data_IF_398164578127
#
_entry.id   IF_398164578127
#
_cell.length_a   1.000
_cell.length_b   1.000
_cell.length_c   1.000
_cell.angle_alpha   90.00
_cell.angle_beta   90.00
_cell.angle_gamma   90.00
#
_symmetry.space_group_name_H-M   'P 1'
#
loop_
_entity.id
_entity.type
_entity.pdbx_description
1 polymer ?
#
# COMPACT_ATOMS: atom_id res chain seq x y z
N UNK A 1 -3.74 26.37 20.78
CA UNK A 1 -3.75 26.55 19.22
C UNK A 1 -5.22 25.76 18.46
N UNK A 2 -5.88 24.83 18.86
CA UNK A 2 -7.14 23.89 18.31
C UNK A 2 -7.90 24.88 18.75
N UNK A 3 -8.25 25.57 20.14
CA UNK A 3 -9.24 26.81 20.44
C UNK A 3 -9.47 27.73 20.05
N UNK A 4 -8.02 28.76 19.66
CA UNK A 4 -8.11 29.44 18.99
C UNK A 4 -8.29 29.40 17.34
N UNK A 5 -7.92 28.30 16.49
CA UNK A 5 -8.61 28.04 15.78
C UNK A 5 -10.38 27.79 15.14
N UNK A 6 -10.46 27.25 16.02
CA UNK A 6 -12.17 27.49 16.01
C UNK A 6 -12.68 28.63 16.73
N UNK A 7 -12.09 29.28 17.56
CA UNK A 7 -12.64 30.72 17.47
C UNK A 7 -12.53 31.49 16.45
N UNK A 8 -11.86 31.31 15.79
CA UNK A 8 -11.28 32.13 14.47
C UNK A 8 -12.45 31.77 13.29
N UNK A 9 -12.71 30.18 13.30
CA UNK A 9 -13.78 30.16 12.39
C UNK A 9 -15.04 30.63 13.02
N UNK A 10 -15.38 30.42 13.91
CA UNK A 10 -16.39 30.50 14.32
C UNK A 10 -16.79 32.29 14.08
N UNK A 11 -15.95 33.22 14.74
CA UNK A 11 -15.94 34.44 14.51
C UNK A 11 -16.02 34.80 13.09
N UNK A 12 -15.68 34.40 11.76
CA UNK A 12 -15.66 34.69 10.69
C UNK A 12 -16.67 34.26 9.95
N UNK A 13 -17.61 33.29 10.35
CA UNK A 13 -18.41 32.89 10.12
C UNK A 13 -19.81 34.18 10.62
N UNK A 14 -19.84 34.83 11.35
CA UNK A 14 -20.39 36.13 12.09
C UNK A 14 -20.51 36.90 10.88
N UNK A 15 -19.27 37.24 10.58
CA UNK A 15 -18.98 38.65 9.61
C UNK A 15 -19.33 38.68 8.76
N UNK A 16 -19.69 37.70 8.00
CA UNK A 16 -20.62 37.92 5.93
C UNK A 16 -19.07 38.03 5.29
N UNK A 17 -18.26 37.62 5.68
CA UNK A 17 -17.14 37.75 4.54
C UNK A 17 -16.89 36.06 4.06
N UNK A 18 -16.28 35.54 3.47
CA UNK A 18 -16.08 34.01 2.53
C UNK A 18 -15.51 33.49 3.99
N UNK A 19 -16.02 32.23 3.93
CA UNK A 19 -16.18 31.60 4.92
C UNK A 19 -14.97 30.56 5.36
N UNK A 20 -13.91 30.57 6.33
CA UNK A 20 -12.98 29.50 6.35
C UNK A 20 -13.03 28.15 6.79
N UNK A 21 -14.00 28.32 6.80
CA UNK A 21 -14.99 26.58 7.10
C UNK A 21 -15.51 25.88 6.09
N UNK A 22 -15.03 24.78 5.39
CA UNK A 22 -15.85 24.17 4.24
C UNK A 22 -14.90 23.03 3.55
N UNK A 23 -15.21 22.04 3.05
CA UNK A 23 -14.84 21.60 2.29
C UNK A 23 -13.52 21.88 0.93
N UNK A 24 -12.29 21.96 1.38
CA UNK A 24 -10.85 22.30 0.87
C UNK A 24 -10.43 23.49 1.68
N UNK A 25 -11.42 23.66 2.83
CA UNK A 25 -10.60 24.48 3.73
C UNK A 25 -10.63 24.27 5.41
N UNK A 26 -10.30 25.13 6.77
CA UNK A 26 -10.39 24.83 8.07
C UNK A 26 -11.46 23.67 8.14
N UNK A 27 -11.81 22.69 8.20
CA UNK A 27 -12.65 21.60 8.73
C UNK A 27 -12.22 21.38 10.35
N UNK A 28 -12.70 21.01 10.74
CA UNK A 28 -13.42 20.72 12.52
C UNK A 28 -12.14 19.37 12.70
N UNK A 29 -12.31 18.36 11.86
CA UNK A 29 -11.02 17.06 11.49
C UNK A 29 -9.27 17.73 11.34
N UNK A 30 -9.34 18.96 9.96
CA UNK A 30 -8.04 19.59 10.07
C UNK A 30 -7.22 20.00 11.20
N UNK A 31 -8.35 21.14 12.07
CA UNK A 31 -7.50 21.85 12.93
C UNK A 31 -7.34 21.02 14.19
N UNK A 32 -7.72 19.59 14.13
CA UNK A 32 -7.78 18.90 15.08
C UNK A 32 -6.53 18.17 14.82
N UNK A 33 -6.26 17.48 13.65
CA UNK A 33 -5.29 17.31 13.01
C UNK A 33 -3.59 18.59 13.30
N UNK A 34 -3.99 19.41 12.86
CA UNK A 34 -3.63 20.36 13.04
C UNK A 34 -3.03 20.92 14.83
N UNK A 35 -3.85 20.93 15.59
CA UNK A 35 -3.27 20.83 17.03
C UNK A 35 -2.65 20.17 17.39
N UNK A 36 -2.80 18.50 17.03
CA UNK A 36 -2.09 17.63 17.73
C UNK A 36 -0.70 17.52 16.80
N UNK A 37 -0.12 17.37 15.84
CA UNK A 37 1.07 18.22 15.46
C UNK A 37 1.91 19.28 15.99
N UNK A 38 1.01 20.36 16.26
CA UNK A 38 1.26 21.03 16.79
C UNK A 38 1.84 21.30 18.26
N UNK A 39 1.36 20.00 18.90
CA UNK A 39 1.57 19.60 20.33
C UNK A 39 2.78 18.96 20.24
N UNK A 40 3.24 18.05 19.38
CA UNK A 40 3.76 16.84 18.88
C UNK A 40 5.22 18.00 18.91
N UNK A 41 4.94 19.14 17.97
CA UNK A 41 6.38 19.75 18.02
C UNK A 41 7.45 20.56 19.07
N UNK A 42 6.53 20.81 19.62
CA UNK A 42 6.62 21.45 21.07
C UNK A 42 7.01 20.64 22.23
N UNK A 43 6.33 19.37 21.88
CA UNK A 43 6.72 17.95 23.29
C UNK A 43 8.52 17.87 22.47
N UNK A 44 8.77 17.61 20.91
CA UNK A 44 9.53 16.94 20.91
C UNK A 44 10.43 17.47 20.55
N UNK A 45 10.52 18.84 20.44
CA UNK A 45 11.93 19.64 20.40
C UNK A 45 11.54 21.09 21.66
N UNK A 46 11.67 20.15 22.76
CA UNK A 46 11.78 21.03 24.20
C UNK A 46 13.13 21.19 24.79
N UNK A 47 13.38 22.83 24.55
CA UNK A 47 14.70 23.95 24.67
C UNK A 47 15.56 23.76 23.71
N UNK A 48 14.74 23.57 22.40
CA UNK A 48 14.68 24.14 21.04
C UNK A 48 14.75 24.88 20.06
N UNK A 49 13.96 26.10 20.43
CA UNK A 49 12.86 26.94 19.64
C UNK A 49 13.53 26.89 18.03
N UNK A 50 14.19 26.95 17.92
CA UNK A 50 14.40 26.77 16.12
C UNK A 50 14.06 25.45 15.62
N UNK A 51 14.61 24.37 16.61
CA UNK A 51 13.96 23.55 15.89
C UNK A 51 12.59 23.09 16.14
N UNK A 52 11.89 23.69 16.97
CA UNK A 52 10.29 23.70 17.29
C UNK A 52 9.83 24.61 16.22
N UNK A 53 10.19 26.12 15.65
CA UNK A 53 9.81 26.70 14.94
C UNK A 53 10.03 25.91 13.45
N UNK A 54 10.93 25.21 13.12
CA UNK A 54 11.17 24.43 11.93
C UNK A 54 10.04 23.16 11.67
N UNK A 55 9.75 22.72 13.11
CA UNK A 55 8.53 21.02 12.97
C UNK A 55 7.33 21.91 12.69
N UNK A 56 6.79 22.96 13.30
CA UNK A 56 5.67 23.62 13.26
C UNK A 56 5.39 24.19 11.81
N UNK A 57 6.72 25.02 10.97
CA UNK A 57 6.21 25.25 9.65
C UNK A 57 6.70 24.26 8.50
N UNK A 58 7.08 23.52 9.09
CA UNK A 58 7.14 21.86 8.23
C UNK A 58 5.45 21.40 8.00
N UNK A 59 5.32 21.44 8.97
CA UNK A 59 3.59 20.67 9.43
C UNK A 59 2.31 21.74 8.61
N UNK A 60 2.87 23.13 8.42
CA UNK A 60 2.14 23.84 7.89
C UNK A 60 2.09 24.09 6.32
N UNK A 61 3.83 23.65 5.43
CA UNK A 61 3.82 23.54 4.71
C UNK A 61 3.45 21.88 3.57
N UNK A 62 3.60 21.55 5.01
CA UNK A 62 3.22 20.01 4.27
C UNK A 62 1.63 19.74 4.44
N UNK A 63 0.51 20.67 5.03
CA UNK A 63 -0.79 20.59 4.62
C UNK A 63 -1.28 21.41 3.40
N UNK A 64 -0.34 22.53 2.96
CA UNK A 64 -0.50 23.30 1.85
C UNK A 64 -0.19 22.52 0.70
N UNK A 65 0.74 21.69 0.85
CA UNK A 65 1.24 21.50 -0.95
C UNK A 65 -0.01 20.45 -1.12
N UNK A 66 0.66 20.71 -2.31
CA UNK A 66 -0.34 20.37 -3.50
C UNK A 66 0.51 19.38 -5.03
N UNK A 67 -0.19 18.78 -5.63
CA UNK A 67 0.16 18.42 -7.03
C UNK A 67 0.91 19.23 -7.88
N UNK A 68 0.71 20.35 -7.65
CA UNK A 68 0.75 21.87 -8.57
C UNK A 68 2.33 22.27 -7.64
N UNK A 69 2.26 22.47 -6.50
CA UNK A 69 3.11 23.36 -5.81
C UNK A 69 3.26 22.37 -3.90
N UNK A 70 4.79 21.82 -4.60
CA UNK A 70 5.54 20.95 -3.61
C UNK A 70 6.25 21.36 -2.64
N UNK A 71 5.44 21.85 -0.97
CA UNK A 71 6.16 22.61 -0.44
C UNK A 71 6.53 21.89 0.48
N UNK A 72 7.60 20.94 0.57
CA UNK A 72 8.38 19.74 1.52
C UNK A 72 9.92 20.28 1.96
N UNK A 73 10.18 21.96 1.98
CA UNK A 73 11.38 22.09 2.06
C UNK A 73 11.99 22.00 3.30
N UNK A 74 10.81 22.27 4.17
CA UNK A 74 11.13 21.78 6.16
C UNK A 74 11.04 20.79 6.73
N UNK A 75 10.39 19.70 6.01
CA UNK A 75 10.63 18.11 6.37
C UNK A 75 11.76 18.13 6.58
N UNK A 76 12.22 17.25 7.88
CA UNK A 76 13.09 16.50 8.53
C UNK A 76 13.32 15.59 7.24
N UNK A 77 15.24 16.32 6.72
CA UNK A 77 15.77 15.36 5.87
C UNK A 77 16.35 14.53 6.97
N UNK A 78 16.23 13.25 7.37
CA UNK A 78 16.76 12.59 8.03
C UNK A 78 15.73 11.81 9.21
N UNK A 79 14.82 11.46 8.94
CA UNK A 79 13.86 10.32 9.50
C UNK A 79 13.73 9.57 8.39
N UNK A 80 14.09 8.35 8.33
CA UNK A 80 14.65 7.66 7.35
C UNK A 80 13.01 6.61 7.11
N UNK A 81 12.23 7.09 6.29
CA UNK A 81 10.83 6.99 5.62
C UNK A 81 11.57 6.78 4.01
N UNK A 82 12.91 5.93 3.89
CA UNK A 82 12.72 5.54 2.53
C UNK A 82 11.61 4.88 2.16
N UNK A 83 10.88 5.32 0.94
CA UNK A 83 9.52 3.94 0.61
C UNK A 83 10.57 2.59 0.65
N UNK A 84 9.84 1.96 1.40
CA UNK A 84 10.30 0.30 1.23
C UNK A 84 9.69 -0.21 -0.35
N UNK A 85 8.83 0.80 -0.64
CA UNK A 85 8.04 -0.26 -1.94
C UNK A 85 8.65 0.60 -2.79
N UNK A 86 9.27 0.06 -3.57
CA UNK A 86 9.90 1.06 -5.42
C UNK A 86 8.77 -0.02 -6.45
N UNK A 87 7.52 1.14 -7.06
CA UNK A 87 6.89 0.31 -8.17
C UNK A 87 7.45 1.17 -9.46
N UNK A 88 7.15 -0.23 -10.11
CA UNK A 88 7.53 0.02 -12.05
C UNK A 88 6.56 0.30 -12.57
N UNK A 89 5.81 1.15 -13.19
CA UNK A 89 4.68 0.93 -14.51
C UNK A 89 5.84 1.24 -15.59
N UNK A 90 5.34 0.93 -16.75
CA UNK A 90 5.43 1.38 -18.03
C UNK A 90 5.50 2.49 -18.55
N UNK A 91 4.89 3.35 -17.55
CA UNK A 91 5.22 5.01 -17.60
C UNK A 91 5.48 5.76 -16.58
N UNK A 92 6.09 4.98 -15.47
CA UNK A 92 6.55 5.96 -14.52
C UNK A 92 7.15 4.86 -13.17
N UNK A 93 7.79 5.10 -12.80
CA UNK A 93 8.45 5.12 -11.37
C UNK A 93 7.77 5.21 -10.61
N UNK A 94 7.67 4.90 -9.03
CA UNK A 94 6.94 5.88 -8.16
C UNK A 94 7.40 4.68 -7.45
N UNK A 95 7.89 5.70 -6.18
CA UNK A 95 7.96 5.23 -4.56
C UNK A 95 7.28 5.53 -3.74
N UNK A 96 6.57 4.31 -2.88
CA UNK A 96 5.32 4.63 -2.02
C UNK A 96 5.79 4.16 -0.56
N UNK A 97 4.66 4.22 0.35
CA UNK A 97 5.01 3.40 1.70
C UNK A 97 4.01 2.95 1.87
N UNK A 98 2.64 2.70 0.88
CA UNK A 98 1.57 2.31 1.27
C UNK A 98 1.26 1.71 -0.63
N UNK A 99 0.50 0.08 -0.80
CA UNK A 99 0.47 -0.21 -1.68
C UNK A 99 -1.07 -0.14 -1.61
N UNK A 100 -2.29 0.27 -2.18
CA UNK A 100 -3.86 0.48 -2.45
C UNK A 100 -3.47 -0.68 -3.56
N UNK A 101 -4.50 -1.46 -2.85
CA UNK A 101 -5.69 -2.45 -3.89
C UNK A 101 -6.52 -1.62 -4.37
N UNK A 102 -6.27 -1.88 -5.90
CA UNK A 102 -7.12 -1.67 -6.54
C UNK A 102 -7.80 -2.44 -7.60
N UNK A 103 -8.61 -3.25 -7.46
CA UNK A 103 -9.35 -4.63 -7.65
C UNK A 103 -10.96 -3.87 -8.19
N UNK A 104 -11.53 -4.60 -9.14
CA UNK A 104 -12.75 -4.15 -9.73
C UNK A 104 -13.94 -5.61 -8.67
N UNK A 105 -14.96 -5.66 -8.57
CA UNK A 105 -15.26 -6.72 -7.63
C UNK A 105 -15.65 -8.34 -8.78
N UNK A 106 -14.99 -8.83 -8.67
CA UNK A 106 -14.97 -10.46 -9.45
C UNK A 106 -16.59 -10.96 -8.86
N UNK A 107 -17.31 -11.72 -8.82
CA UNK A 107 -18.87 -11.80 -8.78
C UNK A 107 -18.20 -13.54 -8.70
N UNK A 108 -16.96 -14.59 -9.28
CA UNK A 108 -16.82 -15.20 -8.51
C UNK A 108 -16.47 -15.98 -7.62
N UNK A 109 -15.59 -14.75 -6.77
CA UNK A 109 -14.98 -14.50 -6.01
C UNK A 109 -15.81 -13.84 -4.35
N UNK A 110 -16.62 -14.94 -3.88
CA UNK A 110 -17.31 -14.35 -2.60
C UNK A 110 -16.57 -13.78 -1.65
N UNK A 111 -16.16 -14.42 -1.04
CA UNK A 111 -14.86 -14.17 -0.06
C UNK A 111 -13.52 -14.31 -0.64
N UNK A 112 -12.46 -13.31 -0.91
CA UNK A 112 -11.32 -13.41 -1.54
C UNK A 112 -10.38 -13.02 -0.20
N UNK A 113 -9.03 -14.03 -0.52
CA UNK A 113 -8.43 -14.06 0.24
C UNK A 113 -7.12 -12.64 0.07
N UNK A 114 -6.62 -12.35 0.74
CA UNK A 114 -5.46 -10.89 0.60
C UNK A 114 -3.83 -11.04 -0.79
N UNK A 115 -4.11 -12.54 -0.92
CA UNK A 115 -3.12 -12.96 -1.92
C UNK A 115 -3.81 -12.52 -3.55
N UNK A 116 -4.96 -13.26 -3.27
CA UNK A 116 -5.93 -12.99 -4.88
C UNK A 116 -6.30 -11.79 -5.11
N UNK A 117 -6.53 -10.71 -3.97
CA UNK A 117 -6.67 -9.24 -4.12
C UNK A 117 -5.55 -8.66 -4.77
N UNK A 118 -4.81 -9.25 -4.69
CA UNK A 118 -3.13 -8.40 -4.43
C UNK A 118 -2.80 -9.39 -6.19
N UNK A 119 -2.98 -10.32 -6.39
CA UNK A 119 -2.35 -10.62 -7.71
C UNK A 119 -3.41 -9.72 -9.00
N UNK A 120 -4.46 -9.63 -8.64
CA UNK A 120 -5.76 -8.97 -9.26
C UNK A 120 -5.91 -7.72 -9.50
N UNK A 121 -5.17 -6.77 -8.41
CA UNK A 121 -4.41 -5.56 -8.47
C UNK A 121 -3.22 -4.81 -9.32
N UNK A 122 -2.07 -6.31 -9.12
CA UNK A 122 -1.07 -5.98 -9.91
C UNK A 122 -1.93 -6.21 -11.44
N UNK A 123 -2.49 -7.27 -11.86
CA UNK A 123 -2.92 -7.04 -12.93
C UNK A 123 -3.10 -6.35 -13.86
N UNK A 124 -4.69 -5.50 -13.29
CA UNK A 124 -5.38 -5.03 -13.70
C UNK A 124 -4.73 -3.54 -13.84
N UNK A 125 -3.61 -3.02 -12.85
CA UNK A 125 -2.51 -1.61 -12.56
C UNK A 125 -1.49 -1.91 -13.80
N UNK A 126 -1.66 -3.09 -14.07
CA UNK A 126 -0.02 -3.33 -15.09
C UNK A 126 1.23 -3.15 -14.08
N UNK A 127 1.15 -3.39 -12.45
CA UNK A 127 2.55 -3.16 -11.65
C UNK A 127 3.42 -3.98 -11.63
N UNK A 128 4.92 -4.00 -11.69
CA UNK A 128 5.78 -4.64 -10.63
C UNK A 128 6.85 -4.00 -9.82
N UNK A 129 7.27 -4.59 -8.63
CA UNK A 129 7.91 -4.29 -7.66
C UNK A 129 9.42 -4.29 -8.51
N UNK A 130 9.95 -3.39 -8.11
CA UNK A 130 11.76 -3.12 -8.87
C UNK A 130 12.25 -4.00 -8.06
N UNK A 131 11.95 -4.35 -7.00
CA UNK A 131 12.59 -5.03 -5.83
C UNK A 131 11.98 -5.76 -4.75
N UNK A 132 11.88 -6.73 -3.78
CA UNK A 132 11.58 -7.21 -2.73
C UNK A 132 11.64 -6.12 -1.59
N UNK A 133 10.31 -5.34 -1.35
CA UNK A 133 10.37 -4.71 0.12
C UNK A 133 10.34 -5.45 1.09
N UNK A 134 11.15 -4.85 1.83
CA UNK A 134 11.22 -5.00 3.36
C UNK A 134 10.01 -5.25 4.43
N UNK A 135 9.23 -4.29 4.01
CA UNK A 135 7.90 -4.65 4.71
C UNK A 135 7.01 -3.73 3.71
N UNK A 136 6.05 -4.44 3.56
CA UNK A 136 4.33 -4.26 2.80
C UNK A 136 3.74 -3.97 3.08
N UNK A 137 2.90 -2.59 3.11
CA UNK A 137 1.54 -2.04 3.84
C UNK A 137 0.67 -2.23 2.84
N UNK A 138 -0.15 -3.01 2.62
CA UNK A 138 -1.26 -3.33 1.76
C UNK A 138 -2.29 -2.62 2.37
N UNK A 139 -3.44 -1.66 1.89
CA UNK A 139 -4.59 -0.64 1.58
C UNK A 139 -5.31 -1.83 1.41
N UNK A 140 -6.85 -2.34 1.87
CA UNK A 140 -8.11 -3.03 1.79
C UNK A 140 -8.79 -2.19 0.75
N UNK A 141 -9.49 -2.45 -0.61
CA UNK A 141 -10.10 -1.83 -1.24
C UNK A 141 -11.35 -1.31 -0.79
N UNK A 142 -11.06 -0.38 0.02
CA UNK A 142 -12.64 0.60 0.72
C UNK A 142 -12.40 2.09 0.02
N UNK A 143 -14.08 2.29 -0.11
CA UNK A 143 -14.19 3.40 -1.40
C UNK A 143 -15.04 4.22 0.25
N UNK A 144 -14.41 5.22 0.70
CA UNK A 144 -15.07 5.88 1.98
C UNK A 144 -15.44 5.27 2.60
N UNK A 145 -16.38 5.49 3.66
CA UNK A 145 -17.06 4.66 5.01
C UNK A 145 -18.19 4.05 4.84
N UNK A 146 -18.49 4.33 3.78
CA UNK A 146 -19.80 3.11 2.99
C UNK A 146 -19.36 1.94 2.13
N UNK A 147 -18.74 2.00 1.75
CA UNK A 147 -18.21 1.50 0.71
C UNK A 147 -17.05 0.07 0.86
N UNK A 148 -17.68 -0.98 1.52
CA UNK A 148 -16.75 -2.23 1.44
C UNK A 148 -17.13 -2.97 0.07
N UNK A 149 -15.75 -3.21 -0.30
CA UNK A 149 -15.93 -3.76 -1.97
C UNK A 149 -16.09 -5.16 -1.80
N UNK A 150 -15.53 -6.03 -0.56
CA UNK A 150 -15.83 -7.25 -0.21
C UNK A 150 -16.57 -6.81 1.27
N UNK A 151 -17.67 -8.21 1.91
CA UNK A 151 -17.95 -7.61 3.09
C UNK A 151 -17.07 -8.64 3.92
N UNK A 152 -16.25 -10.06 3.36
CA UNK A 152 -15.03 -10.55 4.02
C UNK A 152 -13.96 -10.85 3.29
N UNK A 153 -13.13 -10.23 3.70
CA UNK A 153 -11.16 -10.79 3.27
C UNK A 153 -10.64 -11.63 3.96
N UNK A 154 -10.22 -12.89 3.15
CA UNK A 154 -9.30 -13.58 4.41
C UNK A 154 -8.00 -12.94 4.31
N UNK A 155 -7.02 -12.65 5.83
CA UNK A 155 -5.43 -12.16 5.67
C UNK A 155 -5.09 -13.35 5.31
N UNK A 156 -3.96 -12.93 3.91
CA UNK A 156 -2.91 -14.78 3.88
C UNK A 156 -1.98 -14.22 5.17
N UNK A 157 -1.93 -15.23 5.54
CA UNK A 157 -0.69 -15.36 6.68
C UNK A 157 0.37 -15.25 5.88
N UNK A 158 0.68 -15.48 4.43
CA UNK A 158 2.15 -15.77 3.76
C UNK A 158 1.53 -15.30 2.56
N UNK A 159 2.28 -13.89 1.81
CA UNK A 159 2.29 -13.33 0.30
C UNK A 159 3.24 -13.63 -0.10
N UNK A 160 2.98 -14.83 -1.32
CA UNK A 160 4.10 -14.80 -2.36
C UNK A 160 3.82 -13.47 -3.24
N UNK A 161 5.40 -12.74 -3.65
CA UNK A 161 5.13 -11.55 -4.25
C UNK A 161 6.04 -11.99 -5.89
N UNK A 162 6.43 -13.05 -5.39
CA UNK A 162 7.94 -13.60 -6.96
C UNK A 162 7.18 -12.95 -7.93
N UNK A 163 5.73 -13.56 -8.55
CA UNK A 163 5.56 -12.92 -9.48
C UNK A 163 5.26 -11.64 -9.94
N UNK A 164 4.73 -10.84 -8.88
CA UNK A 164 5.01 -9.72 -8.73
C UNK A 164 6.35 -8.54 -9.19
N UNK A 165 7.19 -9.16 -8.80
CA UNK A 165 8.56 -8.54 -8.60
C UNK A 165 8.68 -8.31 -10.38
N UNK A 166 9.59 -7.37 -10.85
CA UNK A 166 9.95 -7.42 -12.19
C UNK A 166 11.30 -8.10 -12.59
N UNK A 167 12.29 -8.41 -11.61
CA UNK A 167 13.54 -9.07 -11.40
C UNK A 167 13.87 -10.29 -11.32
N UNK A 168 12.51 -10.73 -11.00
CA UNK A 168 12.67 -12.41 -9.85
C UNK A 168 12.52 -13.48 -11.33
N UNK A 169 12.80 -14.63 -11.06
CA UNK A 169 12.98 -16.30 -11.79
C UNK A 169 11.56 -16.71 -11.40
N UNK A 170 10.84 -16.53 -12.06
CA UNK A 170 9.75 -17.54 -12.45
C UNK A 170 9.78 -18.82 -13.33
N UNK A 171 8.62 -19.43 -12.14
CA UNK A 171 8.75 -20.73 -12.84
C UNK A 171 7.46 -20.58 -14.18
N UNK A 172 7.92 -21.53 -15.15
CA UNK A 172 6.72 -22.21 -16.34
C UNK A 172 5.37 -22.90 -15.48
N UNK A 173 4.26 -22.03 -15.51
CA UNK A 173 2.97 -22.87 -14.77
C UNK A 173 2.76 -24.24 -15.86
N UNK A 174 3.30 -24.95 -16.74
CA UNK A 174 3.02 -25.54 -17.28
C UNK A 174 3.88 -26.69 -16.58
N UNK A 175 5.35 -26.20 -16.92
CA UNK A 175 6.26 -27.34 -16.98
C UNK A 175 7.33 -27.33 -15.71
N UNK A 176 6.74 -26.44 -14.81
CA UNK A 176 7.78 -26.03 -13.84
C UNK A 176 9.45 -25.57 -13.96
N UNK A 177 9.71 -25.31 -14.99
CA UNK A 177 10.73 -25.16 -15.21
C UNK A 177 11.04 -23.64 -15.68
N UNK A 178 12.48 -23.07 -15.85
CA UNK A 178 12.16 -21.15 -16.04
C UNK A 178 11.52 -20.96 -17.20
N UNK A 179 10.55 -19.76 -16.33
CA UNK A 179 9.97 -19.06 -17.32
C UNK A 179 11.06 -17.64 -18.22
N UNK A 180 10.53 -17.62 -19.34
CA UNK A 180 11.22 -16.72 -20.15
C UNK A 180 10.31 -15.59 -20.80
N UNK A 181 9.16 -16.21 -20.78
CA UNK A 181 8.07 -14.96 -21.67
C UNK A 181 6.75 -15.02 -20.34
N UNK A 182 6.28 -13.84 -20.17
CA UNK A 182 4.95 -13.33 -19.56
C UNK A 182 3.93 -12.91 -20.72
N UNK A 183 2.61 -13.78 -20.27
CA UNK A 183 1.38 -13.14 -21.12
C UNK A 183 0.39 -12.45 -19.96
N UNK A 184 0.27 -11.06 -20.10
CA UNK A 184 -0.54 -11.07 -19.04
C UNK A 184 -1.69 -11.45 -19.30
N UNK A 185 -2.57 -11.63 -20.64
CA UNK A 185 -3.72 -12.01 -20.87
C UNK A 185 -4.08 -13.33 -20.73
N UNK A 186 -2.97 -14.16 -20.40
CA UNK A 186 -3.41 -15.34 -19.77
C UNK A 186 -3.78 -15.23 -18.73
N UNK A 187 -3.91 -14.69 -17.44
CA UNK A 187 -4.45 -14.03 -16.19
C UNK A 187 -5.11 -14.70 -15.51
N UNK A 188 -5.59 -15.33 -14.65
CA UNK A 188 -6.74 -15.99 -13.84
C UNK A 188 -6.85 -15.63 -12.57
N UNK A 189 -8.07 -15.34 -12.03
CA UNK A 189 -8.26 -14.71 -10.59
C UNK A 189 -8.23 -16.07 -9.35
N UNK A 190 -8.03 -17.15 -10.13
CA UNK A 190 -8.75 -17.72 -9.53
C UNK A 190 -7.26 -18.61 -9.43
N UNK A 191 -6.05 -19.16 -9.77
CA UNK A 191 -4.73 -19.06 -10.40
C UNK A 191 -3.70 -17.95 -8.88
N UNK A 192 -3.97 -16.76 -10.35
CA UNK A 192 -3.23 -15.66 -9.98
C UNK A 192 -2.70 -14.97 -10.56
N UNK A 193 -0.98 -14.56 -10.55
CA UNK A 193 -0.09 -14.43 -11.29
C UNK A 193 0.45 -15.36 -11.81
N UNK A 194 0.48 -16.60 -11.33
CA UNK A 194 1.47 -17.57 -11.73
C UNK A 194 1.01 -17.99 -13.21
N UNK A 195 0.47 -18.42 -13.87
CA UNK A 195 -0.82 -18.52 -14.48
C UNK A 195 -0.34 -17.57 -15.83
N UNK A 196 0.81 -16.53 -15.78
CA UNK A 196 0.77 -15.46 -16.50
C UNK A 196 2.48 -16.16 -17.37
N UNK A 197 3.37 -16.89 -16.23
CA UNK A 197 4.95 -16.96 -17.19
C UNK A 197 4.96 -18.17 -17.68
N UNK A 198 5.16 -18.37 -18.42
CA UNK A 198 5.70 -19.55 -19.81
C UNK A 198 7.60 -19.55 -20.27
N UNK A 199 7.63 -21.01 -20.21
CA UNK A 199 8.85 -21.10 -21.14
C UNK A 199 8.57 -21.09 -22.37
N UNK A 200 9.70 -20.93 -23.43
CA UNK A 200 9.72 -20.43 -24.95
C UNK A 200 8.53 -21.93 -25.12
N UNK A 201 8.75 -22.96 -25.07
CA UNK A 201 7.91 -24.21 -25.47
C UNK A 201 6.91 -24.15 -24.77
N UNK A 202 6.60 -23.87 -24.11
CA UNK A 202 5.21 -24.23 -23.49
C UNK A 202 4.20 -22.92 -24.10
N UNK A 203 4.90 -21.54 -23.97
CA UNK A 203 4.33 -20.73 -24.24
C UNK A 203 3.83 -20.96 -25.73
N UNK A 204 4.97 -21.78 -26.75
CA UNK A 204 3.77 -21.24 -27.93
C UNK A 204 2.86 -22.47 -28.01
N UNK A 205 2.90 -23.30 -27.47
CA UNK A 205 1.75 -24.54 -26.88
C UNK A 205 0.83 -23.78 -26.95
N UNK A 206 0.58 -23.21 -25.53
CA UNK A 206 -0.60 -22.90 -24.92
C UNK A 206 -1.04 -21.81 -26.10
N UNK A 207 -0.27 -20.82 -26.44
CA UNK A 207 -0.62 -19.93 -27.50
C UNK A 207 -1.41 -20.67 -28.90
N UNK A 208 -0.93 -21.83 -29.04
CA UNK A 208 -1.71 -22.24 -30.40
C UNK A 208 -3.22 -22.61 -30.06
N UNK A 209 -4.06 -22.11 -28.86
CA UNK A 209 -5.18 -22.53 -28.58
C UNK A 209 -5.78 -21.28 -29.13
N UNK A 210 -7.06 -21.76 -29.69
CA UNK A 210 -7.90 -20.68 -30.74
C UNK A 210 -7.94 -19.16 -29.83
N UNK A 211 -8.63 -19.35 -28.51
CA UNK A 211 -9.06 -18.57 -27.45
C UNK A 211 -7.75 -17.79 -27.22
N UNK A 212 -6.26 -17.54 -27.44
CA UNK A 212 -5.16 -17.22 -26.78
C UNK A 212 -4.26 -17.14 -28.47
N UNK A 213 -4.30 -17.07 -29.29
CA UNK A 213 -3.98 -16.62 -30.40
C UNK A 213 -3.41 -15.40 -30.12
N UNK A 214 -4.49 -14.44 -30.33
CA UNK A 214 -4.17 -13.34 -30.52
C UNK A 214 -3.55 -12.37 -29.10
N UNK A 215 -3.06 -13.29 -28.05
CA UNK A 215 -2.48 -12.73 -26.83
C UNK A 215 -0.83 -12.31 -27.10
N UNK A 216 -0.25 -11.25 -26.40
CA UNK A 216 0.82 -10.68 -26.48
C UNK A 216 1.47 -11.37 -25.68
N UNK A 217 3.11 -11.64 -25.91
CA UNK A 217 3.61 -12.71 -24.94
C UNK A 217 4.98 -11.57 -25.03
N UNK A 218 5.32 -10.81 -23.67
CA UNK A 218 6.75 -10.31 -23.53
C UNK A 218 7.42 -11.31 -22.53
N UNK A 219 9.03 -10.65 -22.82
CA UNK A 219 9.97 -11.24 -22.45
C UNK A 219 10.28 -10.91 -20.76
N UNK A 220 10.42 -11.89 -19.96
CA UNK A 220 10.68 -11.49 -18.84
C UNK A 220 12.55 -10.91 -18.69
N UNK A 221 12.50 -10.26 -18.35
CA UNK A 221 13.28 -8.87 -17.85
C UNK A 221 14.32 -9.74 -16.64
N UNK A 222 15.52 -10.70 -17.28
CA UNK A 222 16.07 -11.59 -16.21
C UNK A 222 17.30 -11.16 -16.44
N UNK A 223 18.00 -10.33 -14.84
CA UNK A 223 19.29 -10.06 -14.82
C UNK A 223 19.90 -11.05 -14.67
N UNK A 224 21.03 -11.36 -15.82
CA UNK A 224 22.10 -12.65 -15.53
C UNK A 224 22.90 -12.45 -14.74
N UNK A 225 23.09 -11.63 -13.49
CA UNK A 225 24.03 -11.68 -12.29
C UNK A 225 23.67 -12.81 -11.23
N UNK A 226 22.25 -13.48 -11.16
CA UNK A 226 22.57 -14.49 -10.42
C UNK A 226 22.73 -15.82 -10.56
N UNK A 227 23.78 -16.36 -9.30
CA UNK A 227 24.34 -17.13 -9.73
C UNK A 227 23.44 -18.66 -10.75
N UNK A 228 23.46 -19.21 -11.69
CA UNK A 228 23.39 -20.44 -12.17
C UNK A 228 22.74 -22.10 -10.74
N UNK A 229 23.68 -21.51 -10.18
CA UNK A 229 23.68 -22.55 -9.20
C UNK A 229 22.83 -22.58 -7.76
N UNK A 230 22.06 -21.53 -7.66
CA UNK A 230 21.32 -20.67 -6.72
C UNK A 230 19.98 -21.73 -6.76
N UNK A 231 19.46 -22.55 -5.62
CA UNK A 231 17.77 -22.92 -5.86
C UNK A 231 16.72 -21.82 -5.97
N UNK A 232 16.63 -21.82 -6.91
CA UNK A 232 15.05 -20.59 -7.46
C UNK A 232 14.44 -20.71 -5.86
N UNK A 233 14.09 -19.57 -5.16
CA UNK A 233 13.40 -19.38 -4.41
C UNK A 233 11.98 -18.52 -4.41
N UNK A 234 10.97 -18.67 -4.14
CA UNK A 234 9.75 -17.84 -4.28
C UNK A 234 10.07 -16.90 -3.14
N UNK A 235 10.21 -15.74 -3.25
CA UNK A 235 9.58 -14.39 -2.31
C UNK A 235 8.52 -14.30 -1.61
N UNK A 236 8.17 -14.74 -0.53
CA UNK A 236 7.21 -15.04 0.28
C UNK A 236 7.51 -14.27 1.81
N UNK A 237 6.55 -12.67 1.94
CA UNK A 237 6.22 -12.26 2.93
C UNK A 237 5.61 -12.57 4.17
N UNK A 238 5.86 -12.64 5.27
CA UNK A 238 4.66 -13.44 6.71
C UNK A 238 4.23 -12.27 7.47
N UNK A 239 2.87 -12.30 6.85
CA UNK A 239 1.79 -11.59 8.09
C UNK A 239 2.31 -11.42 9.32
N UNK A 240 2.51 -9.71 10.02
CA UNK A 240 2.78 -9.99 10.96
C UNK A 240 2.16 -9.07 12.03
N UNK A 241 1.36 -8.29 11.29
CA UNK A 241 0.03 -7.36 11.99
C UNK A 241 -0.92 -6.96 10.47
N UNK A 242 -2.02 -6.47 11.19
CA UNK A 242 -3.20 -6.34 10.55
C UNK A 242 -3.93 -5.18 11.53
N UNK A 243 -3.94 -4.01 10.75
CA UNK A 243 -5.22 -2.72 11.14
C UNK A 243 -6.75 -3.01 11.04
N UNK A 244 -7.35 -2.68 11.84
CA UNK A 244 -8.74 -3.14 11.45
C UNK A 244 -9.53 -1.71 11.92
N UNK A 245 -10.79 -1.63 10.71
CA UNK A 245 -11.63 -0.47 11.28
C UNK A 245 -12.46 -0.63 11.17
N UNK A 246 -13.38 -0.49 11.91
CA UNK A 246 -15.60 -0.97 11.80
C UNK A 246 -15.90 0.59 11.05
N UNK A 247 -15.71 1.68 12.21
CA UNK A 247 -16.49 2.94 11.80
C UNK A 247 -15.58 4.20 12.04
N UNK A 248 -15.19 4.41 13.19
CA UNK A 248 -14.14 5.25 13.51
C UNK A 248 -12.82 4.95 14.23
N UNK A 249 -13.50 3.78 14.99
CA UNK A 249 -12.08 3.21 15.74
C UNK A 249 -11.23 2.28 15.31
N UNK A 250 -9.83 2.38 15.60
CA UNK A 250 -8.94 1.53 15.17
C UNK A 250 -8.47 0.65 16.23
N UNK A 251 -8.44 -0.59 15.68
CA UNK A 251 -8.09 -1.83 16.51
C UNK A 251 -6.88 -2.91 15.86
N UNK A 252 -6.14 -2.95 16.46
CA UNK A 252 -4.78 -3.81 15.72
C UNK A 252 -4.74 -5.09 15.73
N UNK A 253 -4.32 -6.13 15.43
CA UNK A 253 -4.09 -7.42 15.61
C UNK A 253 -2.66 -8.10 15.38
N UNK A 254 -1.38 -8.11 16.07
CA UNK A 254 0.06 -8.67 15.87
C UNK A 254 0.30 -9.83 15.99
N UNK A 255 0.98 -10.37 15.40
CA UNK A 255 1.61 -11.30 15.63
C UNK A 255 3.13 -11.21 16.68
N UNK A 256 2.59 -11.76 18.01
CA UNK A 256 4.00 -11.69 19.01
C UNK A 256 4.45 -12.61 19.08
N UNK A 257 5.92 -13.00 19.57
CA UNK A 257 6.75 -14.05 20.22
C UNK A 257 6.49 -14.15 21.15
N UNK A 258 5.75 -15.58 22.29
CA UNK A 258 5.68 -15.23 23.19
C UNK A 258 5.70 -16.80 23.19
N UNK A 259 7.07 -16.68 24.11
CA UNK A 259 7.49 -18.55 24.65
C UNK A 259 7.91 -19.61 23.75
N UNK A 260 8.61 -18.80 22.14
CA UNK A 260 8.84 -19.50 21.31
C UNK A 260 8.00 -20.22 20.44
N UNK A 261 6.69 -19.45 20.77
CA UNK A 261 5.43 -19.41 19.55
C UNK A 261 5.35 -18.60 19.07
N UNK A 262 4.53 -17.96 18.07
CA UNK A 262 3.91 -16.72 17.42
C UNK A 262 2.55 -17.17 17.49
N UNK A 263 2.41 -15.76 18.76
CA UNK A 263 0.74 -15.70 18.99
C UNK A 263 0.06 -13.87 18.67
N UNK A 264 -1.00 -14.51 17.99
CA UNK A 264 -1.76 -13.17 17.85
C UNK A 264 -2.49 -12.48 19.31
N UNK A 265 -1.93 -11.54 19.10
CA UNK A 265 -2.55 -10.52 19.91
C UNK A 265 -3.23 -9.17 19.54
N UNK A 266 -4.48 -9.52 20.22
CA UNK A 266 -5.59 -7.98 20.06
C UNK A 266 -5.35 -6.61 20.85
N UNK A 267 -5.28 -5.84 19.93
CA UNK A 267 -4.54 -4.56 20.94
C UNK A 267 -6.07 -3.45 20.26
N UNK A 268 -6.65 -3.11 21.71
CA UNK A 268 -7.67 -1.93 21.35
C UNK A 268 -6.99 -0.64 22.51
N UNK A 269 -6.63 0.50 21.65
CA UNK A 269 -6.49 1.52 22.60
C UNK A 269 -7.46 2.27 23.35
N UNK A 270 -8.84 2.48 24.01
CA UNK A 270 -9.57 2.43 24.18
C UNK A 270 -9.97 1.66 24.90
N UNK A 271 -10.11 0.08 25.08
CA UNK A 271 -10.17 -0.72 25.70
C UNK A 271 -10.66 -0.33 27.44
N UNK A 272 -9.90 0.48 27.95
CA UNK A 272 -10.00 0.84 29.45
C UNK A 272 -11.02 1.95 29.39
N UNK A 273 -11.85 2.18 28.80
CA UNK A 273 -13.20 3.01 28.87
C UNK A 273 -14.58 2.24 29.73
N UNK A 274 -14.57 2.43 30.56
CA UNK A 274 -15.81 2.19 31.06
C UNK A 274 -16.84 3.16 30.85
N UNK A 275 -17.64 2.90 30.34
CA UNK A 275 -19.15 3.58 29.35
C UNK A 275 -19.98 4.27 30.59
#
# INVERSE_FOLDING_TARGET
MGTALRNLVSKQKSSGTESLGGKGKLTGELITKLSSYYGWALKSHKGDVKAMHKAVMATYYHITSNDVTSNHTLCPEGTDARPFVNIVNSFSQQETHLYQLFVAKNELLEIPTVQQLFHQSIYECKLKFQRAPKALIIQMPRCGKQFKLYDYIVPSLKLDITDALEDSYRFCYVCGRQATLECWECFRPDVGLECTSYCDSCSKTVHQHKDRTDHKQEPLLIKDSFRKDAPLRREVMDLFAVVCIETSHYVCFVKCPVKNKHTWCFFDSMADREG
#
